data_IF_572482370022
#
_entry.id   IF_572482370022
#
_cell.length_a   1.000
_cell.length_b   1.000
_cell.length_c   1.000
_cell.angle_alpha   90.00
_cell.angle_beta   90.00
_cell.angle_gamma   90.00
#
_symmetry.space_group_name_H-M   'P 1'
#
loop_
_entity.id
_entity.type
_entity.pdbx_description
1 polymer ?
#
# COMPACT_ATOMS: atom_id res chain seq x y z
N UNK A 1 -52.19 11.53 72.99
CA UNK A 1 -51.71 10.99 71.60
C UNK A 1 -51.15 11.57 70.18
N UNK A 2 -49.87 11.31 70.13
CA UNK A 2 -48.81 11.95 69.14
C UNK A 2 -48.82 10.94 68.41
N UNK A 3 -48.82 10.88 66.70
CA UNK A 3 -48.61 10.09 65.81
C UNK A 3 -47.81 10.56 65.29
N UNK A 4 -45.84 10.13 65.47
CA UNK A 4 -45.10 10.27 64.33
C UNK A 4 -45.06 9.95 63.23
N UNK A 5 -45.20 10.09 62.00
CA UNK A 5 -44.91 10.29 61.06
C UNK A 5 -43.48 10.00 60.46
N UNK A 6 -42.91 8.56 60.07
CA UNK A 6 -41.50 8.36 59.55
C UNK A 6 -41.00 8.92 58.02
N UNK A 7 -40.64 10.04 57.32
CA UNK A 7 -40.32 10.24 56.04
C UNK A 7 -38.88 9.36 55.67
N UNK A 8 -39.60 8.10 55.45
CA UNK A 8 -38.39 7.42 54.74
C UNK A 8 -37.86 8.21 53.15
N UNK A 9 -36.59 8.78 52.92
CA UNK A 9 -35.77 9.99 51.85
C UNK A 9 -35.17 8.39 51.34
N UNK A 10 -35.55 7.78 49.95
CA UNK A 10 -34.79 6.70 49.20
C UNK A 10 -34.40 7.86 48.56
N UNK A 11 -32.57 7.30 48.61
CA UNK A 11 -31.55 7.98 48.13
C UNK A 11 -31.55 6.57 46.64
N UNK A 12 -32.63 6.90 45.44
CA UNK A 12 -32.11 5.97 44.11
C UNK A 12 -30.35 6.59 44.18
N UNK A 13 -29.40 5.27 43.68
CA UNK A 13 -28.44 5.51 43.16
C UNK A 13 -28.27 5.08 41.84
N UNK A 14 -28.19 6.18 40.87
CA UNK A 14 -28.38 6.20 39.75
C UNK A 14 -26.55 5.58 39.03
N UNK A 15 -26.13 4.38 39.44
CA UNK A 15 -25.03 3.72 38.99
C UNK A 15 -25.25 3.94 37.39
N UNK A 16 -24.60 4.59 36.80
CA UNK A 16 -23.98 5.28 35.43
C UNK A 16 -23.07 4.24 35.02
N UNK A 17 -23.47 3.40 33.99
CA UNK A 17 -22.26 2.41 33.33
C UNK A 17 -22.17 3.25 32.28
N UNK A 18 -20.94 3.71 32.45
CA UNK A 18 -20.27 4.21 31.39
C UNK A 18 -19.81 2.93 30.14
N UNK A 19 -20.30 2.89 29.76
CA UNK A 19 -20.05 1.49 28.80
C UNK A 19 -18.71 1.96 28.30
N UNK A 20 -17.69 1.62 28.69
CA UNK A 20 -15.76 1.81 28.04
C UNK A 20 -16.16 0.97 26.36
N UNK A 21 -17.00 1.17 25.11
CA UNK A 21 -16.90 0.92 24.08
C UNK A 21 -15.54 1.10 24.10
N UNK A 22 -14.69 0.40 24.09
CA UNK A 22 -12.98 0.23 23.32
C UNK A 22 -13.12 0.13 21.68
N UNK A 23 -13.30 1.66 21.53
CA UNK A 23 -13.45 1.87 19.84
C UNK A 23 -12.42 1.21 19.16
N UNK A 24 -12.07 0.18 18.65
CA UNK A 24 -11.07 -0.21 17.88
C UNK A 24 -10.59 0.92 16.68
N UNK A 25 -10.00 1.92 16.93
CA UNK A 25 -9.41 2.20 15.53
C UNK A 25 -8.64 1.78 14.67
N UNK A 26 -8.65 1.85 12.84
CA UNK A 26 -7.94 1.27 12.06
C UNK A 26 -6.73 1.91 12.43
N UNK A 27 -6.80 3.71 12.44
CA UNK A 27 -5.97 4.63 12.23
C UNK A 27 -5.76 5.45 13.64
N UNK A 28 -5.26 4.88 14.58
CA UNK A 28 -5.18 5.33 16.09
C UNK A 28 -4.85 7.13 16.42
N UNK A 29 -3.76 7.35 15.37
CA UNK A 29 -3.64 9.10 14.92
C UNK A 29 -5.15 9.98 15.00
N UNK A 30 -5.45 10.42 15.78
CA UNK A 30 -7.07 11.26 15.88
C UNK A 30 -6.22 12.60 14.55
N UNK A 31 -5.54 13.29 14.01
CA UNK A 31 -5.15 14.03 13.13
C UNK A 31 -4.74 13.33 12.08
N UNK A 32 -4.35 12.36 11.46
CA UNK A 32 -4.46 11.28 10.67
C UNK A 32 -5.57 11.10 10.12
N UNK A 33 -6.11 10.30 11.29
CA UNK A 33 -7.36 9.70 10.95
C UNK A 33 -8.52 11.08 10.71
N UNK A 34 -8.61 12.43 10.76
CA UNK A 34 -9.43 13.79 10.71
C UNK A 34 -8.76 14.18 9.15
N UNK A 35 -7.45 13.96 8.57
CA UNK A 35 -7.21 14.16 7.54
C UNK A 35 -7.72 13.18 6.27
N UNK A 36 -7.65 12.17 6.60
CA UNK A 36 -8.49 10.90 5.72
C UNK A 36 -9.68 11.21 5.46
N UNK A 37 -10.54 11.51 6.56
CA UNK A 37 -11.95 11.93 6.44
C UNK A 37 -12.18 12.93 5.39
N UNK A 38 -11.46 14.15 5.99
CA UNK A 38 -11.11 15.44 4.81
C UNK A 38 -11.35 15.27 3.18
N UNK A 39 -10.19 14.15 3.35
CA UNK A 39 -9.82 13.75 1.55
C UNK A 39 -10.95 12.76 1.04
N UNK A 40 -11.51 11.91 1.89
CA UNK A 40 -12.99 11.34 1.43
C UNK A 40 -13.80 12.45 1.46
N UNK A 41 -14.53 13.28 1.95
CA UNK A 41 -15.70 13.97 2.38
C UNK A 41 -15.40 15.01 1.31
N UNK A 42 -14.36 15.54 0.85
CA UNK A 42 -13.96 16.35 -0.38
C UNK A 42 -13.78 15.37 -2.01
N UNK A 43 -13.73 14.51 -1.81
CA UNK A 43 -13.73 13.67 -2.99
C UNK A 43 -15.73 13.00 -2.95
N UNK A 44 -15.93 12.81 -2.04
CA UNK A 44 -17.32 12.43 -1.90
C UNK A 44 -18.39 13.81 -2.37
N UNK A 45 -17.67 14.85 -1.98
CA UNK A 45 -18.98 16.14 -3.04
C UNK A 45 -18.67 16.25 -4.14
N UNK A 46 -17.69 15.69 -5.14
CA UNK A 46 -17.64 15.84 -6.32
C UNK A 46 -18.06 14.72 -6.93
N UNK A 47 -18.11 13.87 -6.82
CA UNK A 47 -19.12 12.48 -7.37
C UNK A 47 -20.00 12.05 -6.79
N UNK A 48 -21.30 13.53 -6.44
CA UNK A 48 -22.24 12.80 -5.04
C UNK A 48 -23.42 12.00 -5.92
N UNK A 49 -23.36 11.39 -7.54
CA UNK A 49 -24.32 11.20 -8.18
C UNK A 49 -24.43 9.20 -7.97
N UNK A 50 -25.74 8.95 -8.00
CA UNK A 50 -25.96 7.48 -8.16
C UNK A 50 -25.58 7.00 -6.65
N UNK A 51 -25.00 5.08 -6.67
CA UNK A 51 -25.10 4.56 -5.73
C UNK A 51 -24.09 4.61 -4.77
N UNK A 52 -22.97 5.26 -6.02
CA UNK A 52 -21.11 4.74 -5.41
C UNK A 52 -21.02 4.82 -3.96
N UNK A 53 -21.78 5.42 -2.92
CA UNK A 53 -21.13 5.78 -1.77
C UNK A 53 -22.20 4.69 -0.83
N UNK A 54 -23.61 4.60 -1.21
CA UNK A 54 -24.44 3.50 -0.54
C UNK A 54 -24.05 2.82 0.89
N UNK A 55 -22.64 1.47 0.56
CA UNK A 55 -22.27 0.82 0.74
C UNK A 55 -22.20 1.55 2.40
N UNK A 56 -21.43 2.78 2.72
CA UNK A 56 -21.39 3.29 4.20
C UNK A 56 -22.76 3.33 4.68
N UNK A 57 -23.93 3.24 4.40
CA UNK A 57 -25.36 3.36 5.25
C UNK A 57 -25.03 2.28 5.92
N UNK A 58 -24.50 0.87 5.41
CA UNK A 58 -24.33 -0.40 6.04
C UNK A 58 -24.30 -0.26 7.74
N UNK A 59 -24.87 -1.45 8.24
CA UNK A 59 -23.92 -1.52 9.50
C UNK A 59 -22.87 -2.02 9.24
N UNK A 60 -21.91 -1.33 9.96
CA UNK A 60 -19.86 -2.13 10.11
C UNK A 60 -19.44 -1.22 11.21
N UNK A 61 -18.39 -1.99 11.50
CA UNK A 61 -17.57 -1.82 12.82
C UNK A 61 -16.90 -0.14 12.39
N UNK A 62 -16.23 0.34 13.43
CA UNK A 62 -15.68 1.31 12.98
C UNK A 62 -14.32 1.40 12.55
N UNK A 63 -13.51 0.13 12.90
CA UNK A 63 -12.73 -0.24 12.00
C UNK A 63 -12.90 -0.68 10.47
N UNK A 64 -13.78 -1.39 10.02
CA UNK A 64 -14.72 -1.58 8.55
C UNK A 64 -15.20 0.08 8.06
N UNK A 65 -15.21 1.14 8.88
CA UNK A 65 -15.73 2.28 8.44
C UNK A 65 -14.37 2.90 8.08
N UNK A 66 -13.62 2.50 8.82
CA UNK A 66 -12.32 3.71 8.87
C UNK A 66 -11.63 3.17 7.97
N UNK A 67 -11.54 1.77 7.42
CA UNK A 67 -10.85 1.21 5.92
C UNK A 67 -11.14 1.39 4.98
N UNK A 68 -12.79 0.89 5.11
CA UNK A 68 -13.52 1.56 3.77
C UNK A 68 -13.46 2.70 3.12
N UNK A 69 -13.75 4.02 4.01
CA UNK A 69 -13.21 5.54 4.17
C UNK A 69 -11.63 5.77 3.77
N UNK A 70 -10.64 5.04 4.26
CA UNK A 70 -9.43 5.27 3.65
C UNK A 70 -9.17 4.58 1.72
N UNK A 71 -9.71 3.49 1.40
CA UNK A 71 -9.76 2.92 0.27
C UNK A 71 -10.49 4.01 -0.52
N UNK A 72 -11.95 4.75 -0.41
CA UNK A 72 -12.10 5.86 -1.21
C UNK A 72 -12.15 7.00 -1.31
N UNK A 73 -11.04 7.27 0.15
CA UNK A 73 -10.15 9.16 -0.77
C UNK A 73 -9.18 8.48 -1.34
N UNK A 74 -8.53 7.34 -1.76
CA UNK A 74 -7.79 7.51 -2.61
C UNK A 74 -7.75 6.48 -3.22
N UNK A 75 -8.64 5.47 -3.54
CA UNK A 75 -8.82 4.71 -4.87
C UNK A 75 -8.90 5.22 -6.36
N UNK A 76 -8.37 5.17 -7.30
CA UNK A 76 -8.58 5.56 -8.71
C UNK A 76 -10.41 5.78 -8.90
N UNK A 77 -11.09 6.54 -10.10
CA UNK A 77 -12.24 6.82 -10.43
C UNK A 77 -12.89 5.69 -10.97
N UNK A 78 -12.14 5.10 -11.72
CA UNK A 78 -12.29 3.54 -12.68
C UNK A 78 -12.79 2.62 -11.08
N UNK A 79 -11.90 2.25 -10.58
CA UNK A 79 -12.66 1.34 -8.92
C UNK A 79 -13.78 1.55 -8.00
N UNK A 80 -13.99 2.75 -8.10
CA UNK A 80 -15.20 3.73 -6.95
C UNK A 80 -16.39 3.50 -8.50
N UNK A 81 -16.42 3.43 -9.72
CA UNK A 81 -16.72 3.35 -10.82
C UNK A 81 -17.34 1.58 -11.09
N UNK A 82 -16.23 1.10 -11.20
CA UNK A 82 -16.27 -0.66 -12.12
C UNK A 82 -16.80 -2.03 -10.74
N UNK A 83 -16.65 -1.34 -9.73
CA UNK A 83 -16.87 -2.20 -8.28
C UNK A 83 -17.60 -2.08 -7.23
N UNK A 84 -18.57 -2.77 -6.84
CA UNK A 84 -19.56 -2.55 -5.81
C UNK A 84 -19.07 -2.20 -4.65
N UNK A 85 -19.70 -1.66 -3.58
CA UNK A 85 -18.96 -0.77 -1.99
C UNK A 85 -18.83 -2.49 -1.40
N UNK A 86 -19.83 -3.06 -1.85
CA UNK A 86 -19.67 -4.62 -1.20
C UNK A 86 -18.58 -5.47 -1.46
N UNK A 87 -17.61 -5.21 -2.52
CA UNK A 87 -16.50 -5.66 -3.21
C UNK A 87 -15.62 -5.17 -2.50
N UNK A 88 -15.45 -3.99 -1.81
CA UNK A 88 -14.60 -3.56 -0.98
C UNK A 88 -14.68 -3.62 0.84
N UNK A 89 -15.92 -4.13 0.75
CA UNK A 89 -16.26 -4.28 2.46
C UNK A 89 -15.45 -5.61 2.34
N UNK A 90 -15.95 -6.78 1.65
CA UNK A 90 -15.75 -8.03 1.50
C UNK A 90 -13.91 -7.99 1.53
N UNK A 91 -13.20 -7.32 0.57
CA UNK A 91 -11.56 -7.47 0.85
C UNK A 91 -11.06 -6.71 2.02
N UNK A 92 -11.82 -5.86 3.08
CA UNK A 92 -11.54 -4.96 4.00
C UNK A 92 -12.00 -6.33 5.23
N UNK A 93 -12.98 -7.31 5.06
CA UNK A 93 -13.26 -7.77 6.25
C UNK A 93 -12.23 -9.17 6.09
N UNK A 94 -11.85 -9.59 4.55
CA UNK A 94 -10.96 -10.58 4.72
C UNK A 94 -9.28 -9.58 4.91
N UNK A 95 -9.13 -9.01 5.05
CA UNK A 95 -7.89 -7.84 5.44
C UNK A 95 -8.16 -8.26 7.09
N UNK A 96 -8.92 -7.40 7.46
CA UNK A 96 -8.97 -7.29 9.10
C UNK A 96 -9.03 -8.98 9.83
N UNK A 97 -9.84 -10.24 8.80
CA UNK A 97 -9.55 -11.37 9.50
C UNK A 97 -8.44 -12.10 9.24
N UNK A 98 -7.68 -11.96 8.05
CA UNK A 98 -5.95 -11.73 8.24
C UNK A 98 -4.82 -11.52 9.24
N UNK A 99 -5.45 -10.31 9.79
CA UNK A 99 -4.73 -9.43 11.26
C UNK A 99 -4.96 -9.83 12.04
N UNK A 100 -6.59 -10.70 12.45
CA UNK A 100 -6.44 -11.51 13.79
C UNK A 100 -6.06 -12.58 13.82
N UNK A 101 -6.23 -13.23 12.41
CA UNK A 101 -6.14 -15.10 12.18
C UNK A 101 -4.59 -15.29 12.21
N UNK A 102 -3.20 -14.59 11.04
CA UNK A 102 -2.62 -14.22 11.16
C UNK A 102 -1.19 -14.34 12.42
N UNK A 103 -0.38 -15.50 12.75
CA UNK A 103 0.50 -15.12 13.92
C UNK A 103 1.39 -13.68 13.97
N UNK A 104 1.40 -13.24 12.92
CA UNK A 104 1.94 -11.59 12.46
C UNK A 104 1.47 -10.54 12.73
N UNK A 105 -0.06 -10.72 12.60
CA UNK A 105 -1.11 -10.11 12.57
C UNK A 105 -1.20 -8.45 13.55
N UNK A 106 -0.91 -9.38 14.66
CA UNK A 106 -0.56 -7.91 15.92
C UNK A 106 0.67 -7.47 15.84
N UNK A 107 1.79 -8.16 14.75
CA UNK A 107 2.93 -7.34 15.40
C UNK A 107 2.71 -6.20 14.29
N UNK A 108 2.35 -6.19 13.08
CA UNK A 108 2.40 -5.22 11.83
C UNK A 108 1.89 -4.17 11.93
N UNK A 109 2.99 -3.11 11.97
CA UNK A 109 2.75 -1.38 12.52
C UNK A 109 1.57 -1.03 11.61
N UNK A 110 0.40 -0.32 12.65
CA UNK A 110 -0.73 0.41 11.63
C UNK A 110 -0.51 0.95 10.01
N UNK A 111 0.69 1.34 10.21
CA UNK A 111 1.47 2.07 8.75
C UNK A 111 1.39 0.99 7.69
N UNK A 112 2.01 0.34 8.11
CA UNK A 112 2.26 -1.07 6.77
C UNK A 112 1.42 -1.55 6.79
N UNK A 113 0.30 -2.04 7.63
CA UNK A 113 -1.17 -2.91 7.28
C UNK A 113 -1.97 -1.61 6.26
N UNK A 114 -2.08 -0.26 6.64
CA UNK A 114 -2.86 0.37 6.09
C UNK A 114 -2.71 0.91 4.58
N UNK A 115 -0.98 0.52 4.69
CA UNK A 115 -0.92 1.15 3.26
C UNK A 115 -0.25 -0.03 2.31
N UNK A 116 -0.03 -0.95 2.46
CA UNK A 116 0.31 -2.59 2.02
C UNK A 116 0.03 -3.41 2.47
N UNK A 117 -1.23 -3.50 2.55
CA UNK A 117 -2.01 -4.84 3.37
C UNK A 117 -3.54 -4.37 2.71
N UNK A 118 -4.27 -3.44 3.02
CA UNK A 118 -5.20 -2.83 3.10
C UNK A 118 -5.85 -2.98 1.57
N UNK A 119 -5.40 -2.36 0.69
CA UNK A 119 -5.21 -1.46 -0.58
C UNK A 119 -5.26 -3.05 -1.33
N UNK A 120 -6.25 -3.04 -1.99
CA UNK A 120 -6.58 -4.36 -3.31
C UNK A 120 -5.21 -3.63 -4.27
N UNK A 121 -5.86 -3.07 -5.14
CA UNK A 121 -5.00 -2.50 -6.53
C UNK A 121 -3.35 -2.64 -6.22
N UNK A 122 -2.82 -2.95 -6.82
CA UNK A 122 -1.08 -3.41 -6.91
C UNK A 122 -0.37 -2.29 -7.62
N UNK A 123 -1.42 -2.32 -9.28
CA UNK A 123 -0.80 -1.76 -10.38
C UNK A 123 -1.71 -1.14 -11.12
N UNK A 124 -1.69 -1.14 -12.59
CA UNK A 124 -3.51 -1.07 -13.09
C UNK A 124 -4.20 -2.41 -13.64
N UNK A 125 -4.09 -3.39 -12.83
CA UNK A 125 -4.87 -4.59 -13.39
C UNK A 125 -5.91 -4.12 -13.32
N UNK A 126 -6.93 -5.06 -13.58
CA UNK A 126 -8.56 -5.35 -13.33
C UNK A 126 -8.32 -5.68 -11.83
N UNK A 127 -9.45 -5.66 -10.90
CA UNK A 127 -9.42 -5.88 -9.54
C UNK A 127 -9.95 -7.35 -9.66
N UNK A 128 -10.06 -8.04 -8.68
CA UNK A 128 -11.00 -9.73 -9.00
C UNK A 128 -10.76 -10.02 -7.27
N UNK A 129 -11.36 -11.07 -6.98
CA UNK A 129 -12.10 -11.64 -5.71
C UNK A 129 -10.56 -12.63 -5.33
N UNK A 130 -9.20 -12.04 -5.76
CA UNK A 130 -8.64 -13.08 -5.45
C UNK A 130 -7.97 -12.74 -3.84
N UNK A 131 -8.48 -12.03 -3.10
CA UNK A 131 -7.64 -11.75 -1.26
C UNK A 131 -8.86 -12.90 -0.84
N UNK A 132 -9.69 -13.36 -1.52
CA UNK A 132 -10.76 -14.24 -0.86
C UNK A 132 -9.77 -15.85 -1.22
N UNK A 133 -9.87 -15.84 -2.13
CA UNK A 133 -9.58 -16.96 -3.37
C UNK A 133 -7.83 -17.14 -2.30
N UNK A 134 -7.19 -16.26 -2.59
CA UNK A 134 -5.72 -16.70 -1.70
C UNK A 134 -5.85 -16.94 -0.46
N UNK A 135 -6.49 -16.42 0.44
CA UNK A 135 -6.54 -16.44 1.74
C UNK A 135 -7.08 -17.69 2.05
N UNK A 136 -8.31 -18.30 1.40
CA UNK A 136 -8.45 -19.47 1.55
C UNK A 136 -7.65 -20.91 1.42
N UNK A 137 -7.01 -20.63 0.54
CA UNK A 137 -5.78 -21.55 0.06
C UNK A 137 -4.43 -21.27 1.04
N UNK A 138 -4.25 -20.23 1.27
CA UNK A 138 -2.60 -19.74 2.01
C UNK A 138 -2.82 -20.05 3.43
N UNK A 139 -3.85 -19.75 4.25
CA UNK A 139 -3.94 -19.26 5.69
C UNK A 139 -3.51 -20.77 6.30
N UNK A 140 -4.09 -21.98 5.82
CA UNK A 140 -3.75 -22.92 6.53
C UNK A 140 -1.89 -23.27 6.08
N UNK A 141 -1.46 -23.22 5.10
CA UNK A 141 -0.02 -23.37 4.75
C UNK A 141 1.12 -22.62 5.25
N UNK A 142 0.60 -20.90 5.41
CA UNK A 142 1.58 -20.18 6.41
C UNK A 142 1.20 -20.20 7.66
N UNK A 143 -0.09 -20.27 8.14
CA UNK A 143 -0.14 -20.28 10.44
C UNK A 143 0.98 -20.90 10.91
N UNK A 144 1.69 -22.12 10.79
CA UNK A 144 2.46 -22.65 11.86
C UNK A 144 3.90 -21.46 11.47
N UNK A 145 4.24 -20.93 10.48
CA UNK A 145 5.46 -20.00 10.02
C UNK A 145 6.14 -18.86 10.73
N UNK A 146 7.51 -18.68 10.38
CA UNK A 146 7.71 -17.69 10.88
C UNK A 146 7.16 -16.68 9.99
N UNK A 147 7.15 -15.26 10.20
CA UNK A 147 7.00 -14.60 9.23
C UNK A 147 8.01 -14.05 7.72
N UNK A 148 8.72 -14.39 8.33
CA UNK A 148 10.14 -15.12 6.93
C UNK A 148 9.60 -15.72 6.18
N UNK A 149 9.43 -17.20 6.84
CA UNK A 149 9.38 -18.32 6.08
C UNK A 149 8.11 -18.17 5.55
N UNK A 150 6.99 -17.68 6.06
CA UNK A 150 5.70 -17.48 5.03
C UNK A 150 5.94 -16.73 4.09
N UNK A 151 6.61 -15.59 4.06
CA UNK A 151 6.72 -15.17 2.77
C UNK A 151 7.80 -15.78 1.87
N UNK A 152 8.49 -16.40 2.21
CA UNK A 152 9.25 -17.68 1.27
C UNK A 152 8.46 -18.50 0.59
N UNK A 153 7.31 -19.34 1.58
CA UNK A 153 6.44 -20.16 0.98
C UNK A 153 5.26 -19.94 0.41
N UNK A 154 4.70 -18.17 0.58
CA UNK A 154 3.66 -17.85 -0.67
C UNK A 154 4.52 -17.72 -1.88
N UNK A 155 5.64 -17.22 -2.11
CA UNK A 155 6.18 -17.24 -3.17
C UNK A 155 6.59 -18.64 -3.99
N UNK A 156 6.46 -19.57 -3.24
CA UNK A 156 6.82 -20.82 -3.49
C UNK A 156 5.14 -21.57 -4.49
N UNK A 157 4.36 -20.75 -3.66
CA UNK A 157 3.04 -21.10 -4.02
C UNK A 157 2.86 -20.54 -5.01
N UNK A 158 2.99 -19.13 -5.37
CA UNK A 158 3.20 -18.67 -6.17
C UNK A 158 4.22 -19.04 -7.60
N UNK A 159 4.87 -19.80 -7.45
CA UNK A 159 5.39 -20.62 -8.39
C UNK A 159 4.60 -21.53 -8.89
N UNK A 160 4.46 -22.42 -8.49
CA UNK A 160 3.14 -23.22 -8.64
C UNK A 160 2.24 -23.00 -9.51
N UNK A 161 1.84 -21.95 -9.59
CA UNK A 161 0.40 -21.13 -10.40
C UNK A 161 1.36 -20.56 -11.42
N UNK A 162 1.95 -19.60 -11.14
CA UNK A 162 2.53 -18.57 -12.83
C UNK A 162 3.97 -18.78 -12.81
N UNK A 163 4.52 -19.19 -14.03
CA UNK A 163 5.46 -19.14 -14.80
C UNK A 163 5.78 -17.74 -15.66
N UNK A 164 6.94 -17.77 -15.63
CA UNK A 164 7.57 -16.45 -16.59
C UNK A 164 7.05 -16.71 -18.15
N UNK A 165 6.21 -15.37 -18.64
CA UNK A 165 6.00 -15.34 -20.41
C UNK A 165 6.18 -14.37 -21.04
N UNK A 166 6.42 -13.54 -21.81
CA UNK A 166 6.29 -12.44 -22.42
C UNK A 166 4.86 -12.65 -22.38
N UNK A 167 3.69 -11.78 -22.29
CA UNK A 167 2.27 -11.41 -22.54
C UNK A 167 2.08 -10.23 -23.20
N UNK A 168 0.56 -9.63 -23.12
CA UNK A 168 0.29 -8.39 -23.79
C UNK A 168 0.79 -6.96 -22.83
N UNK A 169 0.45 -6.02 -23.33
CA UNK A 169 1.13 -4.60 -22.22
C UNK A 169 -0.12 -4.67 -21.64
N UNK A 170 -0.79 -5.54 -21.18
CA UNK A 170 -1.93 -4.78 -20.08
C UNK A 170 -1.64 -6.22 -19.16
N UNK A 171 -1.51 -5.26 -17.77
CA UNK A 171 -1.19 -5.98 -16.95
C UNK A 171 -3.09 -7.52 -16.33
N UNK A 172 -2.89 -8.77 -16.09
CA UNK A 172 -3.47 -9.52 -15.43
C UNK A 172 -3.97 -9.23 -14.48
N UNK A 173 -4.85 -9.30 -14.14
CA UNK A 173 -5.56 -9.71 -13.01
C UNK A 173 -5.33 -10.78 -11.73
N UNK A 174 -5.01 -11.06 -10.82
CA UNK A 174 -4.09 -12.01 -9.96
C UNK A 174 -4.96 -13.32 -10.21
N UNK A 175 -6.27 -13.50 -10.39
CA UNK A 175 -6.80 -14.50 -10.41
C UNK A 175 -6.79 -14.96 -12.52
N UNK A 176 -6.83 -14.17 -13.10
CA UNK A 176 -6.17 -13.92 -14.60
C UNK A 176 -5.05 -14.49 -14.85
N UNK A 177 -4.52 -14.35 -14.21
CA UNK A 177 -2.87 -14.90 -13.44
C UNK A 177 -2.43 -16.32 -13.89
N UNK A 178 -3.36 -16.79 -12.74
CA UNK A 178 -3.29 -18.05 -12.13
C UNK A 178 -4.24 -19.00 -13.25
N UNK A 179 -5.35 -18.18 -13.95
CA UNK A 179 -6.36 -19.11 -14.82
C UNK A 179 -5.49 -19.25 -16.22
N UNK A 180 -4.55 -18.15 -16.53
CA UNK A 180 -3.26 -18.55 -17.87
C UNK A 180 -2.30 -19.52 -17.22
N UNK A 181 -1.70 -19.30 -16.27
CA UNK A 181 -0.78 -19.87 -15.67
C UNK A 181 0.83 -19.25 -16.29
N UNK A 182 0.50 -18.20 -17.13
CA UNK A 182 1.41 -17.32 -17.46
C UNK A 182 1.45 -15.93 -17.30
N UNK A 183 2.87 -15.11 -17.00
CA UNK A 183 2.84 -13.93 -16.90
C UNK A 183 4.44 -13.12 -16.83
N UNK A 184 4.41 -12.03 -17.33
CA UNK A 184 5.47 -10.90 -17.22
C UNK A 184 5.83 -10.66 -16.24
N UNK A 185 7.13 -10.16 -15.42
CA UNK A 185 7.23 -9.42 -14.42
C UNK A 185 6.28 -8.34 -13.50
N UNK A 186 5.21 -7.67 -14.35
CA UNK A 186 4.44 -7.36 -14.22
C UNK A 186 3.37 -7.55 -13.76
N UNK A 187 2.91 -8.82 -13.79
CA UNK A 187 1.75 -10.08 -13.87
C UNK A 187 2.20 -10.62 -12.70
N UNK A 188 3.62 -11.64 -12.52
CA UNK A 188 4.14 -12.34 -11.42
C UNK A 188 4.31 -11.19 -10.17
N UNK A 189 4.71 -10.07 -10.08
CA UNK A 189 4.73 -8.98 -8.90
C UNK A 189 3.52 -8.75 -8.58
N UNK A 190 2.12 -8.14 -9.50
CA UNK A 190 1.08 -7.88 -8.94
C UNK A 190 0.19 -9.39 -8.15
N UNK A 191 0.17 -10.46 -8.64
CA UNK A 191 0.22 -11.62 -8.30
C UNK A 191 0.42 -12.08 -6.95
N UNK A 192 1.90 -12.20 -6.92
CA UNK A 192 2.64 -12.33 -5.82
C UNK A 192 2.47 -11.17 -4.24
N UNK A 193 2.06 -9.60 -4.73
CA UNK A 193 1.84 -8.85 -3.53
C UNK A 193 0.60 -8.85 -3.37
N UNK A 194 -0.59 -9.51 -4.70
CA UNK A 194 -1.86 -9.67 -3.69
C UNK A 194 -1.81 -10.93 -3.07
N UNK A 195 -1.36 -12.04 -3.33
CA UNK A 195 -1.19 -12.92 -2.60
C UNK A 195 -0.12 -12.70 -0.98
N UNK A 196 0.59 -12.35 -0.66
CA UNK A 196 0.87 -11.75 0.27
C UNK A 196 0.11 -10.94 1.03
N UNK A 197 -0.44 -9.91 0.46
CA UNK A 197 -1.84 -9.11 1.11
C UNK A 197 -2.23 -9.80 1.75
N UNK A 198 -2.91 -10.89 1.08
CA UNK A 198 -4.51 -11.99 1.44
C UNK A 198 -4.04 -12.53 2.80
N UNK A 199 -2.85 -12.97 3.14
CA UNK A 199 -2.66 -13.66 4.28
C UNK A 199 -1.78 -12.39 5.46
N UNK A 200 -2.22 -10.85 5.17
CA UNK A 200 -1.79 -9.53 5.96
C UNK A 200 -0.59 -9.49 6.11
N UNK A 201 0.50 -10.03 5.11
CA UNK A 201 2.04 -9.67 5.00
C UNK A 201 1.68 -8.63 4.34
N UNK A 202 2.56 -7.03 4.44
CA UNK A 202 2.85 -6.06 3.96
C UNK A 202 3.60 -5.80 2.74
N UNK A 203 2.72 -5.87 1.34
CA UNK A 203 4.01 -6.28 0.44
C UNK A 203 3.55 -5.14 -0.62
N UNK A 204 4.81 -4.78 -1.53
CA UNK A 204 4.64 -3.69 -2.35
C UNK A 204 5.41 -4.41 -3.82
N UNK A 205 4.92 -3.54 -5.10
CA UNK A 205 5.66 -3.82 -6.21
C UNK A 205 6.92 -2.75 -6.19
N UNK A 206 8.20 -3.39 -6.70
CA UNK A 206 8.91 -2.66 -7.14
C UNK A 206 9.41 -2.23 -8.42
N UNK A 207 9.61 -1.03 -8.92
CA UNK A 207 9.73 -1.16 -10.67
C UNK A 207 11.25 -0.18 -10.48
N UNK A 208 11.97 -0.89 -11.68
CA UNK A 208 13.10 0.05 -12.30
C UNK A 208 12.60 0.14 -13.62
N UNK A 209 12.86 1.44 -14.42
CA UNK A 209 11.95 1.54 -15.31
C UNK A 209 13.19 1.29 -16.41
N UNK A 210 14.34 1.08 -16.09
CA UNK A 210 15.68 0.50 -16.76
C UNK A 210 16.77 0.08 -16.11
N UNK A 211 17.38 -0.67 -16.46
CA UNK A 211 18.61 -1.42 -16.09
C UNK A 211 19.72 -0.64 -16.42
N UNK A 212 21.03 -0.16 -15.70
CA UNK A 212 22.20 0.37 -16.43
C UNK A 212 23.17 -0.01 -17.49
N UNK A 213 22.52 -1.74 -18.16
CA UNK A 213 23.15 -2.13 -18.65
C UNK A 213 22.13 -2.61 -20.06
N UNK A 214 21.02 -2.16 -19.81
CA UNK A 214 19.97 -2.71 -20.82
C UNK A 214 18.69 -1.33 -20.75
N UNK A 215 18.29 -1.39 -22.13
CA UNK A 215 17.07 -0.81 -22.07
C UNK A 215 15.73 -1.05 -21.47
N UNK A 216 15.98 -2.71 -21.10
CA UNK A 216 14.90 -3.50 -20.25
C UNK A 216 14.09 -2.76 -18.90
N UNK A 217 13.22 -2.89 -19.10
CA UNK A 217 12.63 -2.94 -17.26
C UNK A 217 12.22 -4.24 -16.63
N UNK A 218 12.26 -3.89 -15.02
CA UNK A 218 11.82 -4.63 -14.28
C UNK A 218 10.97 -4.29 -13.34
N UNK A 219 10.36 -5.77 -13.14
CA UNK A 219 9.33 -5.52 -11.85
C UNK A 219 9.39 -6.68 -10.68
N UNK A 220 9.35 -6.35 -9.29
CA UNK A 220 9.66 -7.69 -8.26
C UNK A 220 8.74 -7.20 -7.12
N UNK A 221 8.82 -7.77 -6.16
CA UNK A 221 8.24 -7.63 -4.79
C UNK A 221 9.24 -6.93 -3.26
N UNK A 222 9.12 -6.18 -3.08
CA UNK A 222 9.20 -6.59 -1.41
C UNK A 222 8.02 -7.13 -0.51
N UNK A 223 8.44 -7.49 0.57
CA UNK A 223 7.71 -7.81 2.10
C UNK A 223 8.46 -6.84 2.74
N UNK A 224 7.24 -6.88 4.14
CA UNK A 224 7.85 -6.43 5.10
C UNK A 224 7.78 -7.43 6.21
N UNK A 225 9.08 -7.64 6.69
CA UNK A 225 9.68 -8.68 7.98
C UNK A 225 10.33 -8.07 8.93
N UNK A 226 9.72 -8.00 10.22
CA UNK A 226 10.26 -8.03 11.45
C UNK A 226 11.11 -6.39 11.77
N UNK A 227 9.83 -5.15 10.82
CA UNK A 227 10.77 -3.69 10.58
C UNK A 227 11.70 -3.30 9.65
N UNK A 228 11.84 -4.59 8.84
CA UNK A 228 12.74 -3.97 7.71
C UNK A 228 11.79 -4.25 5.91
N UNK A 229 12.09 -3.89 5.27
CA UNK A 229 12.01 -4.66 4.00
C UNK A 229 12.75 -5.70 3.43
N UNK A 230 12.30 -6.38 2.96
CA UNK A 230 13.17 -7.73 2.38
C UNK A 230 12.45 -7.92 0.27
N UNK A 231 13.53 -8.18 -0.29
CA UNK A 231 12.96 -8.27 -1.72
C UNK A 231 13.25 -9.72 -2.16
N UNK A 232 12.10 -10.34 -3.15
CA UNK A 232 12.19 -11.54 -3.37
C UNK A 232 11.71 -11.42 -4.95
N UNK A 233 12.17 -12.44 -5.63
CA UNK A 233 11.85 -12.32 -7.30
C UNK A 233 10.06 -12.89 -6.91
N UNK A 234 9.16 -11.98 -7.82
CA UNK A 234 8.26 -12.80 -8.05
C UNK A 234 7.94 -14.00 -9.08
N UNK A 235 7.45 -15.13 -7.93
CA UNK A 235 6.90 -16.06 -8.51
C UNK A 235 8.75 -17.56 -8.77
N UNK A 236 9.41 -16.52 -8.30
CA UNK A 236 10.72 -16.95 -8.54
C UNK A 236 11.38 -17.33 -6.70
N UNK A 237 11.40 -18.59 -6.79
CA UNK A 237 11.52 -18.89 -4.97
C UNK A 237 12.84 -19.20 -5.07
N UNK A 238 13.67 -17.97 -3.91
CA UNK A 238 15.07 -18.88 -3.70
C UNK A 238 15.02 -19.26 -1.78
N UNK A 239 15.84 -19.59 -1.47
CA UNK A 239 16.16 -20.06 -0.62
C UNK A 239 16.09 -19.03 0.82
N UNK A 240 16.62 -18.12 0.74
CA UNK A 240 16.34 -16.82 1.52
C UNK A 240 16.00 -15.44 0.58
N UNK A 241 15.43 -14.53 1.62
CA UNK A 241 15.04 -13.47 1.07
C UNK A 241 16.34 -12.37 0.82
N UNK A 242 15.95 -11.43 -0.01
CA UNK A 242 17.30 -10.56 -0.56
C UNK A 242 17.73 -11.29 -1.15
N UNK A 243 17.76 -12.64 -1.84
CA UNK A 243 18.47 -13.02 -3.68
C UNK A 243 17.08 -13.46 -4.50
N UNK A 244 18.03 -13.10 -5.38
CA UNK A 244 17.47 -13.15 -7.17
C UNK A 244 18.20 -12.62 -8.30
N UNK A 245 18.08 -13.21 -9.38
CA UNK A 245 18.88 -13.70 -10.30
C UNK A 245 19.31 -11.98 -10.82
N UNK A 246 18.38 -11.06 -9.94
CA UNK A 246 18.99 -9.35 -10.61
C UNK A 246 19.97 -8.53 -9.14
N UNK A 247 20.43 -9.27 -8.56
CA UNK A 247 21.49 -8.80 -7.08
C UNK A 247 22.36 -8.30 -7.86
N UNK A 248 22.86 -8.79 -8.89
CA UNK A 248 23.99 -7.56 -9.33
C UNK A 248 23.99 -6.65 -9.68
N UNK A 249 22.50 -6.46 -11.33
CA UNK A 249 22.30 -5.46 -11.59
C UNK A 249 21.24 -4.13 -10.58
N UNK A 250 20.77 -4.72 -9.65
CA UNK A 250 19.83 -3.91 -9.02
C UNK A 250 21.10 -3.20 -7.92
N UNK A 251 22.13 -3.78 -7.77
CA UNK A 251 23.29 -2.99 -6.70
C UNK A 251 24.02 -1.94 -7.72
N UNK A 252 23.81 -2.32 -9.11
CA UNK A 252 24.33 -0.88 -10.00
C UNK A 252 22.93 -0.15 -10.67
N UNK A 253 21.57 -0.68 -10.18
CA UNK A 253 20.43 0.43 -10.45
C UNK A 253 20.58 1.83 -10.38
N UNK A 254 19.65 2.58 -11.00
CA UNK A 254 19.67 4.26 -11.16
C UNK A 254 18.37 4.60 -10.64
N UNK A 255 17.86 3.59 -10.91
CA UNK A 255 15.95 4.41 -10.04
C UNK A 255 15.42 3.02 -9.61
N UNK A 256 15.01 2.71 -8.60
CA UNK A 256 13.82 2.04 -7.90
C UNK A 256 12.58 2.72 -7.12
N UNK A 257 11.69 2.38 -7.90
CA UNK A 257 10.86 2.85 -6.79
C UNK A 257 9.52 2.17 -6.73
N UNK A 258 8.62 2.57 -6.19
CA UNK A 258 7.17 1.82 -5.54
C UNK A 258 6.13 2.76 -5.53
N UNK A 259 5.06 2.70 -6.26
CA UNK A 259 3.96 3.71 -5.45
C UNK A 259 2.84 3.05 -4.50
N UNK A 260 2.84 4.10 -3.31
CA UNK A 260 2.03 3.64 -2.29
C UNK A 260 0.79 4.28 -2.37
N UNK A 261 -0.28 3.43 -2.10
CA UNK A 261 -1.70 4.09 -2.03
C UNK A 261 -1.95 5.21 -0.92
N UNK A 262 -2.83 5.63 -1.36
CA UNK A 262 -2.87 7.07 -0.86
C UNK A 262 -1.69 7.91 -0.03
N UNK A 263 -1.80 8.93 0.54
CA UNK A 263 -1.57 9.89 1.12
C UNK A 263 0.27 9.58 2.42
N UNK A 264 0.91 8.87 1.63
CA UNK A 264 1.89 8.26 2.59
C UNK A 264 3.21 9.02 3.25
N UNK A 265 3.15 8.16 4.48
CA UNK A 265 4.52 9.75 5.34
C UNK A 265 5.57 7.85 5.79
N UNK A 266 6.40 8.09 5.11
CA UNK A 266 7.52 7.32 5.87
C UNK A 266 8.76 7.56 5.31
N UNK A 267 9.69 6.81 6.38
CA UNK A 267 11.30 7.38 6.41
C UNK A 267 11.68 7.67 4.35
N UNK A 268 11.05 6.78 3.90
CA UNK A 268 11.96 7.03 2.33
C UNK A 268 11.49 8.66 1.41
N UNK A 269 12.40 8.49 0.40
CA UNK A 269 12.52 9.71 -0.19
C UNK A 269 10.69 9.91 -1.01
N UNK A 270 10.00 10.86 -0.90
CA UNK A 270 8.70 10.76 -1.77
C UNK A 270 9.54 11.87 -3.33
N UNK A 271 9.33 10.62 -3.95
CA UNK A 271 9.78 11.69 -5.38
C UNK A 271 7.99 12.26 -6.34
N UNK A 272 6.94 11.90 -5.99
CA UNK A 272 5.79 12.34 -6.28
C UNK A 272 4.43 11.91 -5.76
N UNK A 273 3.51 13.05 -5.06
CA UNK A 273 2.46 12.75 -4.57
C UNK A 273 2.06 13.24 -5.10
N UNK A 274 0.66 12.47 -5.59
CA UNK A 274 -0.87 12.77 -6.66
C UNK A 274 -1.78 12.77 -4.95
N UNK A 275 -3.16 12.97 -5.75
CA UNK A 275 -4.21 12.54 -4.84
C UNK A 275 -4.47 11.58 -4.79
N UNK A 276 -4.14 10.63 -4.85
CA UNK A 276 -4.42 8.87 -5.08
C UNK A 276 -3.13 8.37 -4.77
N UNK A 277 -2.27 8.77 -4.61
CA UNK A 277 -0.80 7.72 -4.45
C UNK A 277 0.42 8.67 -4.06
N UNK A 278 1.57 8.59 -3.38
CA UNK A 278 2.50 8.32 -3.23
C UNK A 278 3.67 7.59 -3.65
N UNK A 279 4.59 8.26 -4.35
CA UNK A 279 5.40 7.60 -5.37
C UNK A 279 7.09 7.97 -4.86
N UNK A 280 7.77 6.59 -4.03
CA UNK A 280 8.93 6.26 -3.11
C UNK A 280 9.99 5.92 -3.71
N UNK A 281 11.12 6.73 -3.50
CA UNK A 281 12.71 6.01 -3.88
C UNK A 281 12.41 5.07 -2.50
N UNK A 282 13.17 4.17 -3.80
CA UNK A 282 13.72 3.16 -2.63
C UNK A 282 15.02 2.08 -2.86
N UNK A 283 15.82 3.02 -3.95
CA UNK A 283 17.19 2.35 -4.40
C UNK A 283 18.09 1.99 -3.37
N UNK A 284 17.98 2.92 -2.51
CA UNK A 284 19.06 2.52 -0.68
C UNK A 284 18.61 1.05 -0.58
N UNK A 285 17.46 0.84 -0.70
CA UNK A 285 17.90 -0.83 -0.13
C UNK A 285 18.76 -1.89 -0.81
N UNK A 286 18.98 -1.41 -2.36
CA UNK A 286 19.43 -2.31 -3.46
C UNK A 286 20.85 -1.44 -3.39
N UNK A 287 21.21 -0.36 -3.63
CA UNK A 287 22.52 0.20 -3.87
C UNK A 287 23.05 1.47 -3.52
N UNK A 288 24.16 1.27 -2.76
CA UNK A 288 24.85 2.41 -2.30
C UNK A 288 24.51 3.64 -3.20
N UNK A 289 24.36 4.99 -2.11
CA UNK A 289 23.18 6.11 -2.76
C UNK A 289 24.49 7.54 -2.63
N UNK A 290 24.76 7.87 -3.25
CA UNK A 290 25.11 9.55 -3.23
C UNK A 290 24.32 10.60 -3.45
N UNK A 291 24.16 11.43 -2.71
CA UNK A 291 23.79 12.80 -2.40
C UNK A 291 24.37 14.07 -2.93
N UNK A 292 23.99 14.26 -4.24
CA UNK A 292 24.52 15.18 -4.97
C UNK A 292 23.70 16.31 -5.08
N UNK A 293 24.04 18.12 -4.25
CA UNK A 293 23.43 19.38 -4.63
C UNK A 293 24.35 20.23 -5.59
N UNK A 294 23.03 20.84 -6.39
CA UNK A 294 23.52 21.32 -7.72
C UNK A 294 23.01 22.59 -7.67
N UNK A 295 24.07 23.56 -7.62
CA UNK A 295 23.36 25.07 -7.34
C UNK A 295 23.68 25.76 -8.96
N UNK A 296 22.01 26.11 -9.44
CA UNK A 296 22.05 27.05 -10.33
C UNK A 296 22.46 28.69 -10.18
N UNK A 297 23.47 29.17 -10.57
CA UNK A 297 23.65 30.59 -10.69
C UNK A 297 24.07 31.49 -11.63
N UNK A 298 23.54 32.69 -12.01
CA UNK A 298 23.75 33.67 -12.72
C UNK A 298 25.26 33.68 -13.05
N UNK A 299 25.62 34.43 -14.36
CA UNK A 299 27.04 35.27 -14.03
C UNK A 299 27.44 35.61 -13.21
N UNK A 300 26.81 36.56 -12.33
CA UNK A 300 26.97 37.27 -10.63
C UNK A 300 27.00 36.34 -9.73
N UNK A 301 27.31 35.04 -9.49
CA UNK A 301 27.37 34.29 -8.74
C UNK A 301 25.97 33.69 -7.71
N UNK A 302 24.46 34.50 -8.31
CA UNK A 302 23.22 34.90 -7.82
C UNK A 302 22.42 33.57 -7.74
N UNK A 303 21.55 32.73 -7.22
CA UNK A 303 20.33 32.21 -7.62
C UNK A 303 19.78 32.47 -8.37
N UNK A 304 19.89 31.39 -9.39
CA UNK A 304 18.71 31.40 -10.39
C UNK A 304 17.30 30.97 -9.71
N UNK A 305 16.28 32.17 -9.55
CA UNK A 305 15.42 31.26 -8.91
C UNK A 305 14.58 30.62 -10.20
N UNK A 306 13.65 29.17 -9.64
CA UNK A 306 12.75 28.47 -10.51
C UNK A 306 13.57 27.84 -11.69
N UNK A 307 15.00 27.61 -11.66
CA UNK A 307 15.65 26.93 -12.34
C UNK A 307 15.41 25.22 -12.45
N UNK A 308 15.28 24.81 -13.60
CA UNK A 308 14.87 23.48 -13.48
C UNK A 308 16.34 22.58 -14.19
N UNK A 309 16.70 22.00 -13.46
CA UNK A 309 17.63 21.03 -13.82
C UNK A 309 17.06 19.57 -13.65
N UNK A 310 17.58 19.55 -15.27
CA UNK A 310 16.80 18.05 -15.51
C UNK A 310 18.47 16.78 -16.26
N UNK A 311 18.44 16.17 -15.31
CA UNK A 311 19.37 14.98 -14.67
C UNK A 311 18.68 13.74 -15.56
N UNK A 312 19.29 13.69 -16.63
CA UNK A 312 19.33 12.58 -17.72
C UNK A 312 19.97 11.16 -17.64
N UNK A 313 19.82 9.81 -17.22
CA UNK A 313 20.96 8.92 -17.95
C UNK A 313 21.33 9.02 -19.60
N UNK A 314 22.05 8.51 -19.90
CA UNK A 314 22.70 8.50 -21.03
C UNK A 314 23.68 7.07 -20.93
N UNK A 315 22.66 5.94 -21.24
CA UNK A 315 23.27 4.68 -21.44
C UNK A 315 23.53 4.41 -22.89
N UNK A 316 22.22 4.66 -23.64
CA UNK A 316 22.16 4.60 -25.18
C UNK A 316 21.14 5.73 -25.73
N UNK A 317 20.65 5.70 -27.15
CA UNK A 317 20.08 6.68 -27.50
C UNK A 317 19.06 7.15 -27.05
N UNK A 318 18.30 6.19 -25.96
CA UNK A 318 17.00 6.86 -25.29
C UNK A 318 17.09 7.05 -24.13
N UNK A 319 17.05 8.60 -23.84
CA UNK A 319 17.43 9.12 -22.37
C UNK A 319 16.10 9.16 -21.46
N UNK A 320 16.37 8.33 -20.15
CA UNK A 320 14.87 8.69 -19.03
C UNK A 320 15.16 9.95 -18.33
N UNK A 321 14.25 10.89 -18.62
CA UNK A 321 14.45 11.73 -17.52
C UNK A 321 14.40 11.56 -15.96
N UNK A 322 15.49 11.74 -15.15
CA UNK A 322 15.73 11.71 -13.87
C UNK A 322 14.04 12.31 -13.18
N UNK A 323 13.42 11.86 -12.05
CA UNK A 323 12.05 12.73 -11.79
C UNK A 323 13.04 13.87 -11.31
N UNK A 324 12.11 15.38 -11.45
CA UNK A 324 12.81 16.39 -11.08
C UNK A 324 11.83 16.71 -10.31
N UNK A 325 12.40 17.13 -8.83
CA UNK A 325 11.63 17.63 -7.75
C UNK A 325 10.98 18.95 -8.41
N UNK A 326 9.58 18.68 -8.12
CA UNK A 326 9.02 20.20 -8.60
C UNK A 326 9.68 21.12 -7.65
N UNK A 327 9.45 22.70 -7.86
CA UNK A 327 9.30 23.64 -6.89
C UNK A 327 8.83 23.72 -6.29
N UNK A 328 9.21 23.62 -4.74
CA UNK A 328 7.94 24.32 -3.74
C UNK A 328 7.70 25.60 -4.05
N UNK A 329 6.15 25.91 -4.15
CA UNK A 329 5.37 26.79 -3.82
C UNK A 329 6.33 27.94 -3.08
N UNK A 330 6.91 29.32 -3.35
CA UNK A 330 7.54 30.25 -2.74
C UNK A 330 6.32 30.68 -1.97
N UNK A 331 6.73 30.76 -0.71
CA UNK A 331 5.78 31.04 0.58
C UNK A 331 6.48 32.91 -0.06
N UNK A 332 5.12 33.00 -0.10
CA UNK A 332 5.21 34.94 0.14
C UNK A 332 5.40 35.94 1.15
N UNK A 333 6.47 36.12 1.57
CA UNK A 333 6.61 36.50 3.05
C UNK A 333 5.64 37.78 2.85
N UNK A 334 4.46 38.04 3.85
CA UNK A 334 3.52 39.11 4.33
C UNK A 334 4.08 40.41 5.02
#
# INVERSE_FOLDING_TARGET
MKLLALCATGLSLMLSFTSCTNNKHLISDAAERNAVQQDFETRRSKLSHGDLFQVFEQPMSDEQREALTFLYAYMPLGDITDYSGEYYLENIDYSLKAREEMPWGKTIPEREFRHFVLPVRVNNENLDDSRKVFYEELKDRVKGLSLHDAVLEVNHWCHEKVIYTPSDARTSSPLASVKTAYGRCGEESTFTVAALRSVGIPARQVYTPRWAHTDDNHAWVEAWVDGQWYFLGACEPEPVLNLGWFNAPASRGMLMHTKVFGKYQGPEEVMVQTPLYTEINIIGNYAETAKATIKVVDANQQPVPDAASNSKYITTPNSIPLPTKQPMPTVKPS
#
